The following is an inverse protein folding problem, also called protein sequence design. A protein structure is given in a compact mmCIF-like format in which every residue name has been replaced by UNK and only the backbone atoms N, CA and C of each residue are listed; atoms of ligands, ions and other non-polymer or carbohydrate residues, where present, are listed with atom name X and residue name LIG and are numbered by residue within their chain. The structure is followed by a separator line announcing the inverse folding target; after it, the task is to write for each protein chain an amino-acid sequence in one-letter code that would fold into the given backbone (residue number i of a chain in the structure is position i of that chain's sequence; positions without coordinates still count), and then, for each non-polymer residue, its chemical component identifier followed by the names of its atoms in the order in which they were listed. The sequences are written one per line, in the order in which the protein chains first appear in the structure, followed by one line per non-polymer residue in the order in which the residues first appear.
data_IF_019293211853
#
_entry.id   IF_019293211853
#
_cell.length_a   1.000
_cell.length_b   1.000
_cell.length_c   1.000
_cell.angle_alpha   90.00
_cell.angle_beta   90.00
_cell.angle_gamma   90.00
#
_symmetry.space_group_name_H-M   'P 1'
#
loop_
_entity.id
_entity.type
_entity.pdbx_description
1 polymer ?
#
# COMPACT_ATOMS: atom_id res chain seq x y z
N UNK A 1 -8.20 -28.95 8.41
CA UNK A 1 -8.49 -27.57 8.79
C UNK A 1 -7.11 -27.02 9.13
N UNK A 2 -7.09 -26.68 7.45
CA UNK A 2 -5.48 -25.43 7.85
C UNK A 2 -5.81 -24.24 7.75
N UNK A 3 -5.15 -23.94 8.93
CA UNK A 3 -5.84 -22.33 9.45
C UNK A 3 -4.44 -21.62 7.95
N UNK A 4 -5.07 -20.72 7.12
CA UNK A 4 -3.99 -20.20 6.58
C UNK A 4 -3.10 -19.13 7.93
N UNK A 5 -1.49 -20.02 7.55
CA UNK A 5 -0.49 -19.53 8.25
C UNK A 5 0.04 -18.25 8.16
N UNK A 6 0.65 -17.42 9.30
CA UNK A 6 0.45 -15.91 9.50
C UNK A 6 1.65 -15.67 8.43
N UNK A 7 2.60 -16.38 7.52
CA UNK A 7 3.94 -16.25 6.34
C UNK A 7 3.08 -15.44 5.40
N UNK A 8 1.76 -15.05 5.59
CA UNK A 8 1.63 -14.15 4.35
C UNK A 8 1.02 -12.83 4.92
N UNK A 9 1.11 -12.52 6.40
CA UNK A 9 0.62 -11.30 6.83
C UNK A 9 2.34 -10.18 6.28
N UNK A 10 3.62 -10.07 6.31
CA UNK A 10 4.28 -9.42 6.45
C UNK A 10 5.33 -9.65 5.12
N UNK A 11 4.95 -8.64 4.41
CA UNK A 11 5.98 -8.16 3.01
C UNK A 11 6.73 -7.18 2.78
N UNK A 12 7.82 -7.13 2.15
CA UNK A 12 8.45 -5.91 1.74
C UNK A 12 8.22 -4.95 0.57
N UNK A 13 7.35 -4.14 0.87
CA UNK A 13 6.75 -2.51 0.45
C UNK A 13 7.83 -2.31 -0.07
N UNK A 14 8.11 -2.31 -1.57
CA UNK A 14 9.04 -1.11 -2.29
C UNK A 14 8.88 0.45 -1.92
N UNK A 15 7.59 0.66 -1.80
CA UNK A 15 7.55 2.29 -1.74
C UNK A 15 7.55 2.40 -0.37
N UNK A 16 7.66 2.00 0.35
CA UNK A 16 7.85 2.18 1.99
C UNK A 16 9.44 2.50 1.98
N UNK A 17 10.11 1.01 1.34
CA UNK A 17 11.55 -0.16 1.62
C UNK A 17 11.57 -0.81 2.58
N UNK A 18 10.74 -0.92 3.50
CA UNK A 18 10.23 -1.73 4.43
C UNK A 18 9.64 -2.80 4.69
N UNK A 19 10.08 -3.97 5.59
CA UNK A 19 8.43 -5.20 5.46
C UNK A 19 7.51 -3.87 6.44
N UNK A 20 6.36 -4.62 5.96
CA UNK A 20 4.86 -4.28 6.59
C UNK A 20 3.99 -5.23 5.88
N UNK A 21 2.74 -5.45 7.00
CA UNK A 21 1.78 -6.11 7.37
C UNK A 21 1.06 -6.07 5.98
N UNK A 22 0.31 -7.03 5.79
CA UNK A 22 -0.30 -6.88 4.29
C UNK A 22 -1.33 -6.47 4.22
N UNK A 23 -2.29 -6.37 5.60
CA UNK A 23 -3.22 -5.28 5.86
C UNK A 23 -2.86 -3.85 5.34
N UNK A 24 -2.10 -3.58 6.22
CA UNK A 24 -1.65 -2.22 6.10
C UNK A 24 -1.18 -1.71 4.64
N UNK A 25 -0.37 -2.87 3.64
CA UNK A 25 -0.29 -2.71 2.37
C UNK A 25 -1.65 -2.80 1.53
N UNK A 26 -2.90 -3.10 1.83
CA UNK A 26 -4.08 -3.31 1.09
C UNK A 26 -4.46 -2.08 1.49
N UNK A 27 -4.40 -1.44 2.39
CA UNK A 27 -4.85 -0.06 2.40
C UNK A 27 -4.02 0.94 1.89
N UNK A 28 -2.61 1.06 2.00
CA UNK A 28 -1.48 1.76 1.47
C UNK A 28 -2.49 1.88 -0.57
N UNK A 29 -2.06 0.27 -0.92
CA UNK A 29 -3.16 0.13 -2.25
C UNK A 29 -4.11 0.96 -2.03
N UNK A 30 -4.96 0.95 -1.32
CA UNK A 30 -6.34 1.72 -1.58
C UNK A 30 -6.42 3.04 -1.30
N UNK A 31 -5.65 4.02 -0.75
CA UNK A 31 -5.91 5.10 -0.23
C UNK A 31 -6.18 5.37 -1.40
N UNK A 32 -6.95 6.80 -0.94
CA UNK A 32 -7.47 7.67 -2.14
C UNK A 32 -8.64 6.82 -3.08
N UNK A 33 -8.62 5.63 -2.73
CA UNK A 33 -9.54 5.02 -3.96
C UNK A 33 -10.32 3.53 -3.15
N UNK A 34 -11.13 3.92 -1.91
CA UNK A 34 -12.02 3.79 -1.42
C UNK A 34 -11.30 2.63 0.34
N UNK A 35 -9.96 2.98 0.24
CA UNK A 35 -9.62 2.72 1.43
C UNK A 35 -9.77 3.18 2.92
N UNK A 36 -9.37 2.94 3.94
CA UNK A 36 -9.72 3.95 5.28
C UNK A 36 -8.80 4.91 5.10
N UNK A 37 -10.04 5.96 5.69
CA UNK A 37 -9.45 7.53 5.82
C UNK A 37 -8.51 7.47 6.91
N UNK A 38 -8.38 7.31 7.86
CA UNK A 38 -7.58 7.22 8.69
C UNK A 38 -6.26 6.85 7.99
N UNK A 39 -5.65 5.49 7.65
CA UNK A 39 -4.88 5.06 6.39
C UNK A 39 -4.61 6.22 5.27
N UNK A 40 -5.32 6.72 4.83
CA UNK A 40 -5.09 8.08 3.66
C UNK A 40 -4.26 8.91 4.18
N UNK A 41 -4.99 9.89 5.48
CA UNK A 41 -4.23 10.85 6.41
C UNK A 41 -2.87 10.30 6.62
N UNK A 42 -2.81 9.24 7.46
CA UNK A 42 -1.37 8.63 8.02
C UNK A 42 -0.38 8.88 6.58
N UNK A 43 -0.67 8.22 5.59
CA UNK A 43 0.27 8.04 4.87
C UNK A 43 0.42 9.41 3.77
N UNK A 44 -0.27 10.17 3.79
CA UNK A 44 0.07 11.53 3.74
C UNK A 44 1.02 12.38 4.24
N UNK A 45 0.71 12.23 5.60
CA UNK A 45 1.74 13.33 6.31
C UNK A 45 3.08 11.95 6.77
N UNK A 46 3.36 10.72 6.03
CA UNK A 46 4.75 10.16 6.36
C UNK A 46 4.98 10.64 4.80
N UNK A 47 4.37 10.40 3.82
CA UNK A 47 4.86 10.93 2.81
C UNK A 47 5.76 12.58 2.73
N UNK A 48 5.24 13.64 3.26
CA UNK A 48 5.23 15.11 3.54
C UNK A 48 6.52 15.39 4.55
N UNK A 49 6.52 14.10 5.27
CA UNK A 49 7.93 14.08 6.48
C UNK A 49 8.74 13.47 5.95
N UNK A 50 8.74 12.17 4.81
CA UNK A 50 9.78 11.49 4.31
C UNK A 50 10.19 12.11 3.14
N UNK A 51 9.89 13.26 2.36
CA UNK A 51 9.99 13.39 1.34
C UNK A 51 10.27 12.80 -0.35
N UNK A 52 9.79 11.42 -0.06
CA UNK A 52 10.47 10.05 -0.82
C UNK A 52 9.52 10.52 -2.12
N UNK A 53 8.68 10.74 -1.91
CA UNK A 53 7.49 10.82 -3.02
C UNK A 53 6.71 12.54 -2.77
N UNK A 54 6.59 12.85 -4.09
CA UNK A 54 5.88 14.04 -4.20
C UNK A 54 4.36 14.03 -3.63
N UNK A 55 3.89 13.16 -3.93
CA UNK A 55 2.41 12.83 -3.42
C UNK A 55 1.63 11.26 -3.37
N UNK A 56 0.34 11.28 -2.99
CA UNK A 56 -0.08 10.06 -2.98
C UNK A 56 -0.04 9.21 -4.71
N UNK A 57 -0.60 10.17 -5.78
CA UNK A 57 -0.10 9.52 -6.97
C UNK A 57 1.47 8.77 -7.11
N UNK A 58 2.23 9.69 -6.83
CA UNK A 58 3.62 9.29 -7.15
C UNK A 58 4.20 8.12 -6.37
N UNK A 59 3.53 7.92 -5.04
CA UNK A 59 3.45 6.48 -4.45
C UNK A 59 2.92 5.70 -4.91
N UNK A 60 1.70 5.41 -5.40
CA UNK A 60 0.78 4.90 -5.74
C UNK A 60 1.69 4.40 -7.22
N UNK A 61 2.21 5.27 -8.26
CA UNK A 61 3.08 4.48 -9.05
C UNK A 61 4.06 3.71 -8.88
N UNK A 62 4.62 3.58 -7.71
CA UNK A 62 5.46 2.17 -7.16
C UNK A 62 4.50 1.27 -6.88
N UNK A 63 3.48 0.99 -6.59
CA UNK A 63 2.37 0.63 -6.07
C UNK A 63 1.92 -0.25 -7.33
N UNK A 64 1.44 0.21 -8.83
CA UNK A 64 0.79 0.00 -9.87
C UNK A 64 2.07 -1.34 -10.44
N UNK A 65 3.34 -0.94 -9.65
CA UNK A 65 3.99 -2.26 -10.52
C UNK A 65 4.34 -3.55 -9.38
N UNK A 66 4.02 -2.97 -8.34
CA UNK A 66 4.03 -4.14 -6.93
C UNK A 66 3.02 -5.41 -7.22
N UNK A 67 3.36 -6.89 -8.06
CA UNK A 67 2.70 -8.03 -7.35
C UNK A 67 1.20 -7.90 -6.77
N UNK A 68 1.53 -7.28 -5.60
CA UNK A 68 0.45 -7.07 -4.50
C UNK A 68 -0.91 -6.12 -4.30
N UNK A 69 -0.52 -5.04 -4.95
CA UNK A 69 -1.34 -3.75 -5.92
C UNK A 69 -2.03 -3.96 -6.83
N UNK A 70 -1.34 -5.17 -7.72
CA UNK A 70 -1.73 -4.63 -9.29
C UNK A 70 -2.73 -5.01 -9.05
N UNK A 71 -3.38 -6.08 -8.99
CA UNK A 71 -4.94 -5.90 -8.75
C UNK A 71 -6.13 -4.73 -8.74
N UNK A 72 -5.21 -3.85 -7.99
CA UNK A 72 -6.13 -2.16 -8.05
C UNK A 72 -6.29 -1.55 -9.14
N UNK A 73 -5.23 -1.81 -10.43
CA UNK A 73 -5.08 -1.28 -11.47
C UNK A 73 -6.03 -2.04 -12.38
N UNK A 74 -7.16 -3.31 -12.42
CA UNK A 74 -7.65 -3.99 -13.16
C UNK A 74 -9.21 -3.25 -12.56
N UNK A 75 -9.68 -2.56 -11.38
CA UNK A 75 -10.64 -1.97 -11.07
C UNK A 75 -11.17 -1.15 -12.26
N UNK A 76 -10.19 -0.44 -13.08
CA UNK A 76 -10.18 0.96 -13.95
C UNK A 76 -11.17 0.79 -14.99
N UNK A 77 -11.42 -0.75 -15.17
CA UNK A 77 -12.23 -1.09 -16.55
C UNK A 77 -13.94 -0.82 -16.71
#
# INVERSE_FOLDING_TARGET
MTTPDTADRCWHCPAVGAVIDGGLCWEYCLADSGGPIDTRKFLQKWIATSGRFAGLEDFHSVCASCPHCQWTSQAKS
#
